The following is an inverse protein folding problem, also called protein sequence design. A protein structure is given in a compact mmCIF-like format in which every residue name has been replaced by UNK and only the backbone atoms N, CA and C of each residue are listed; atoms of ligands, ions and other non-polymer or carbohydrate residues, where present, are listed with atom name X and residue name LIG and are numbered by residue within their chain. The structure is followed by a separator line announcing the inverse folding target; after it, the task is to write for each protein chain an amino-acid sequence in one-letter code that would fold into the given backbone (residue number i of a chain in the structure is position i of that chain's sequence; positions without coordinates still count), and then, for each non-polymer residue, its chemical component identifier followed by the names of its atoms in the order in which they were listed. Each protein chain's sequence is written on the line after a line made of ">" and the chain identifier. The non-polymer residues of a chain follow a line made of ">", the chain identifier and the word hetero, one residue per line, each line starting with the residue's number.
data_IF_365722910351
#
_entry.id   IF_365722910351
#
_cell.length_a   1.000
_cell.length_b   1.000
_cell.length_c   1.000
_cell.angle_alpha   90.00
_cell.angle_beta   90.00
_cell.angle_gamma   90.00
#
_symmetry.space_group_name_H-M   'P 1'
#
loop_
_entity.id
_entity.type
_entity.pdbx_description
1 polymer ?
#
# COMPACT_ATOMS: atom_id res chain seq x y z
N UNK A 1 -7.24 -2.53 5.69
CA UNK A 1 -7.08 -2.39 7.15
C UNK A 1 -5.67 -3.33 7.66
N UNK A 2 -5.46 -5.00 7.39
CA UNK A 2 -3.75 -5.69 7.47
C UNK A 2 -2.87 -4.49 7.27
N UNK A 3 -2.70 -3.95 5.97
CA UNK A 3 -1.82 -2.51 5.88
C UNK A 3 -1.47 -1.96 6.69
N UNK A 4 -2.91 -1.32 6.88
CA UNK A 4 -2.97 0.03 7.87
C UNK A 4 -2.16 -0.57 9.68
N UNK A 5 -2.70 -1.63 9.76
CA UNK A 5 -2.35 -2.10 10.92
C UNK A 5 -0.99 -2.10 11.15
N UNK A 6 -0.15 -2.62 10.03
CA UNK A 6 1.41 -2.80 10.32
C UNK A 6 2.14 -0.78 9.52
N UNK A 7 1.18 -0.02 8.92
CA UNK A 7 1.64 1.61 8.44
C UNK A 7 1.91 2.48 9.88
N UNK A 8 2.67 1.92 11.06
CA UNK A 8 2.93 2.43 12.46
C UNK A 8 4.34 2.94 12.62
N UNK A 9 4.78 3.92 13.30
CA UNK A 9 6.05 4.10 13.42
C UNK A 9 6.67 2.86 14.22
N UNK A 10 7.87 2.84 13.67
CA UNK A 10 8.97 1.95 14.32
C UNK A 10 8.77 0.60 13.33
N UNK A 11 7.50 0.47 12.74
CA UNK A 11 7.86 -0.55 11.79
C UNK A 11 8.24 -0.56 10.43
N UNK A 12 9.04 -1.79 10.00
CA UNK A 12 9.54 -1.92 8.75
C UNK A 12 8.45 -1.19 7.58
N UNK A 13 8.83 -0.36 6.40
CA UNK A 13 7.74 -0.67 5.19
C UNK A 13 7.78 -2.00 4.78
N UNK A 14 8.45 -2.79 4.62
CA UNK A 14 8.78 -4.18 4.51
C UNK A 14 7.15 -5.30 4.77
N UNK A 15 7.40 -4.62 6.01
CA UNK A 15 6.15 -5.31 7.11
C UNK A 15 4.54 -4.78 6.37
N UNK A 16 4.29 -3.89 5.92
CA UNK A 16 3.21 -3.69 5.45
C UNK A 16 3.38 -4.10 4.09
N UNK A 17 4.32 -4.24 3.30
CA UNK A 17 3.83 -5.20 2.16
C UNK A 17 3.45 -6.51 2.45
N UNK A 18 4.87 -7.26 3.07
CA UNK A 18 4.21 -8.24 3.62
C UNK A 18 2.68 -9.06 4.19
N UNK A 19 2.01 -8.35 4.86
CA UNK A 19 1.07 -7.89 5.29
C UNK A 19 -0.19 -8.18 4.19
N UNK A 20 0.42 -7.23 2.80
CA UNK A 20 -0.33 -7.26 1.80
C UNK A 20 -0.48 -8.71 1.25
N UNK A 21 0.54 -8.97 0.72
CA UNK A 21 1.38 -10.41 -0.12
C UNK A 21 0.41 -11.52 0.68
N UNK A 22 0.33 -11.34 2.43
CA UNK A 22 0.03 -12.51 3.05
C UNK A 22 -1.46 -12.59 2.46
N UNK A 23 -2.27 -11.60 2.39
CA UNK A 23 -3.53 -11.57 2.36
C UNK A 23 -4.06 -11.90 0.93
N UNK A 24 -3.75 -11.28 -0.36
CA UNK A 24 -3.69 -12.08 -1.19
C UNK A 24 -3.32 -13.40 -1.62
N UNK A 25 -2.16 -14.03 -0.77
CA UNK A 25 -1.89 -15.38 -1.25
C UNK A 25 -2.68 -15.94 0.03
N UNK A 26 -3.74 -15.57 0.82
CA UNK A 26 -4.67 -16.29 1.94
C UNK A 26 -6.13 -16.47 0.70
N UNK A 27 -6.70 -15.33 -0.20
CA UNK A 27 -7.33 -15.26 -0.61
C UNK A 27 -6.75 -16.11 -2.32
N UNK A 28 -5.66 -16.55 -2.35
CA UNK A 28 -5.70 -17.74 -3.98
C UNK A 28 -5.42 -16.70 -5.19
N UNK A 29 -4.97 -14.86 -4.50
CA UNK A 29 -4.27 -14.05 -5.74
C UNK A 29 -2.99 -13.69 -5.48
N UNK A 30 -2.11 -15.11 -5.28
CA UNK A 30 -0.45 -14.65 -5.43
C UNK A 30 -0.20 -14.52 -7.15
N UNK A 31 -0.34 -14.66 -8.00
CA UNK A 31 -0.21 -14.99 -9.13
C UNK A 31 -0.73 -13.35 -9.51
N UNK A 32 -1.72 -13.11 -8.92
CA UNK A 32 -2.15 -11.96 -9.19
C UNK A 32 -1.64 -10.14 -8.84
N UNK A 33 -1.27 -10.37 -7.87
CA UNK A 33 -0.32 -9.54 -7.35
C UNK A 33 0.74 -8.81 -7.25
N UNK A 34 0.93 -7.68 -7.44
CA UNK A 34 2.28 -6.94 -7.21
C UNK A 34 3.24 -7.57 -6.64
N UNK A 35 4.64 -7.08 -7.01
CA UNK A 35 5.54 -6.94 -6.10
C UNK A 35 6.12 -6.05 -5.30
N UNK A 36 5.18 -4.96 -5.14
CA UNK A 36 5.47 -3.67 -4.14
C UNK A 36 3.46 -3.35 -4.51
N UNK A 37 3.15 -2.84 -3.29
CA UNK A 37 1.64 -2.46 -2.80
C UNK A 37 1.65 -0.57 -2.53
N UNK A 38 2.36 -0.27 -2.73
CA UNK A 38 2.70 1.61 -2.81
C UNK A 38 4.18 1.90 -2.85
N UNK A 39 4.07 3.43 -2.27
CA UNK A 39 5.32 4.08 -2.10
C UNK A 39 5.05 5.64 -1.16
N UNK A 40 6.25 5.71 -0.90
CA UNK A 40 6.65 7.01 -0.09
C UNK A 40 6.06 8.62 -1.18
N UNK A 41 4.98 9.27 -0.73
CA UNK A 41 4.26 10.26 -1.20
C UNK A 41 5.78 11.76 -0.66
N UNK A 42 5.69 12.33 -1.77
CA UNK A 42 7.06 13.46 -1.07
C UNK A 42 6.64 14.45 -2.68
N UNK A 43 7.68 15.56 -2.68
CA UNK A 43 7.91 16.66 -3.76
C UNK A 43 9.02 16.10 -5.02
N UNK A 44 8.15 15.34 -5.79
CA UNK A 44 8.53 14.99 -6.75
C UNK A 44 7.74 15.33 -7.99
N UNK A 45 9.42 15.93 -9.66
CA UNK A 45 8.17 15.89 -10.71
C UNK A 45 8.39 15.61 -11.73
N UNK A 46 7.42 15.91 -13.01
CA UNK A 46 7.47 14.84 -14.44
C UNK A 46 9.10 14.73 -14.42
N UNK A 47 9.08 13.62 -14.84
CA UNK A 47 8.34 12.49 -15.51
C UNK A 47 7.88 11.68 -14.04
N UNK A 48 8.64 11.86 -13.07
CA UNK A 48 8.56 10.97 -12.03
C UNK A 48 7.75 11.37 -11.29
N UNK A 49 6.50 10.16 -10.48
CA UNK A 49 5.64 10.75 -9.76
C UNK A 49 5.80 9.93 -8.52
N UNK A 50 6.44 8.79 -8.31
CA UNK A 50 7.24 7.94 -7.18
C UNK A 50 7.99 8.79 -6.56
N UNK A 51 8.04 8.52 -5.01
CA UNK A 51 9.07 9.24 -4.45
C UNK A 51 9.64 7.75 -3.83
N UNK A 52 10.83 7.59 -3.13
CA UNK A 52 11.41 6.66 -2.30
C UNK A 52 11.17 7.14 -1.03
N UNK A 53 11.25 5.78 -0.40
CA UNK A 53 11.03 4.12 -0.50
C UNK A 53 10.04 3.96 -1.02
N UNK A 54 9.56 2.23 -1.60
CA UNK A 54 8.98 1.92 -2.20
C UNK A 54 8.17 0.81 -1.15
N UNK A 55 7.03 0.41 -0.84
CA UNK A 55 6.37 -1.00 0.05
C UNK A 55 6.81 -2.45 -0.91
N UNK A 56 7.52 -3.08 -0.24
CA UNK A 56 8.51 -4.45 -0.61
C UNK A 56 8.64 -5.19 0.50
N UNK A 57 8.80 -6.55 -0.29
CA UNK A 57 9.28 -7.29 0.67
C UNK A 57 10.81 -7.08 1.31
N UNK A 58 10.90 -7.25 2.50
CA UNK A 58 12.25 -6.66 2.83
C UNK A 58 12.78 -5.27 2.78
N UNK A 59 12.22 -4.60 2.31
CA UNK A 59 12.37 -3.08 3.00
C UNK A 59 12.36 -2.85 4.28
N UNK A 60 14.06 -2.43 4.40
CA UNK A 60 14.24 -1.91 5.87
C UNK A 60 13.75 -0.99 6.67
N UNK A 61 13.41 0.03 5.73
CA UNK A 61 13.17 1.47 5.97
C UNK A 61 12.42 1.55 7.02
N UNK A 62 12.37 1.98 8.32
CA UNK A 62 11.84 2.64 9.14
C UNK A 62 10.73 3.49 9.22
N UNK A 63 9.40 2.96 9.12
CA UNK A 63 8.13 4.25 9.07
C UNK A 63 8.49 5.54 10.50
N UNK A 64 8.32 6.59 10.04
CA UNK A 64 8.00 7.59 11.45
C UNK A 64 6.89 8.44 10.83
N UNK A 65 6.41 8.98 12.21
CA UNK A 65 5.31 10.17 12.30
C UNK A 65 6.12 11.46 10.90
N UNK A 66 4.72 11.70 10.52
CA UNK A 66 5.11 12.40 9.31
C UNK A 66 5.00 12.30 8.16
N UNK A 67 5.59 10.50 7.82
CA UNK A 67 5.95 10.36 6.38
C UNK A 67 4.35 10.26 6.12
N UNK A 68 4.34 9.73 4.58
CA UNK A 68 2.99 10.04 3.78
C UNK A 68 2.89 9.46 2.49
N UNK A 69 2.30 7.98 2.49
CA UNK A 69 2.59 6.88 1.99
C UNK A 69 1.37 6.97 1.07
N UNK A 70 1.30 6.27 -0.80
CA UNK A 70 0.24 6.05 -1.48
C UNK A 70 0.04 4.52 -0.99
N UNK A 71 -0.76 4.07 -0.64
CA UNK A 71 -1.21 2.63 -0.96
C UNK A 71 -1.79 2.37 -1.76
N UNK A 72 -1.09 1.56 -2.97
CA UNK A 72 -1.60 1.45 -3.84
C UNK A 72 -1.74 -0.14 -4.39
N UNK A 73 -2.93 -1.00 -4.16
CA UNK A 73 -3.27 -2.33 -4.00
C UNK A 73 -3.60 -2.35 -5.27
N UNK A 74 -2.53 -3.22 -6.54
CA UNK A 74 -3.09 -3.76 -7.87
C UNK A 74 -3.55 -4.80 -8.04
N UNK A 75 -4.58 -5.89 -8.38
CA UNK A 75 -5.05 -7.28 -8.90
C UNK A 75 -4.80 -6.79 -10.33
N UNK A 76 -4.15 -7.77 -10.60
CA UNK A 76 -4.19 -8.35 -12.39
C UNK A 76 -4.34 -9.87 -12.43
N UNK A 77 -5.27 -9.81 -12.85
CA UNK A 77 -5.94 -11.13 -13.05
C UNK A 77 -5.64 -11.89 -14.58
N UNK A 78 -4.99 -11.99 -15.26
CA UNK A 78 -4.84 -12.21 -16.81
C UNK A 78 -5.71 -13.54 -17.08
N UNK A 79 -5.52 -14.63 -16.17
CA UNK A 79 -6.27 -15.79 -16.00
C UNK A 79 -7.94 -15.92 -16.31
N UNK A 80 -8.51 -14.68 -15.22
CA UNK A 80 -10.05 -14.67 -15.27
C UNK A 80 -10.26 -13.41 -16.16
N UNK A 81 -9.48 -12.91 -16.92
CA UNK A 81 -9.15 -11.23 -17.26
C UNK A 81 -9.65 -10.12 -16.23
N UNK A 82 -9.76 -10.26 -15.40
CA UNK A 82 -10.01 -9.54 -14.36
C UNK A 82 -8.46 -8.67 -13.67
N UNK A 83 -9.09 -7.38 -13.42
CA UNK A 83 -8.19 -6.07 -13.11
C UNK A 83 -8.73 -5.03 -12.11
N UNK A 84 -8.07 -5.02 -11.20
CA UNK A 84 -8.87 -3.91 -10.15
C UNK A 84 -7.82 -3.21 -9.56
N UNK A 85 -8.06 -1.80 -8.91
CA UNK A 85 -7.03 -0.96 -8.44
C UNK A 85 -7.68 0.06 -6.90
N UNK A 86 -7.28 -0.42 -6.29
CA UNK A 86 -7.82 0.45 -5.39
C UNK A 86 -5.88 1.33 -4.61
N UNK A 87 -6.53 2.59 -4.30
CA UNK A 87 -5.57 3.63 -3.97
C UNK A 87 -5.76 4.69 -2.58
N UNK A 88 -5.29 4.57 -2.03
CA UNK A 88 -5.62 5.36 -1.24
C UNK A 88 -4.01 6.12 -0.28
N UNK A 89 -4.02 7.38 0.07
CA UNK A 89 -2.91 7.67 0.78
C UNK A 89 -3.13 7.92 2.35
N UNK A 90 -1.96 7.91 3.37
CA UNK A 90 -1.80 7.46 4.65
C UNK A 90 -0.77 8.61 5.14
N UNK A 91 -1.04 9.21 5.96
CA UNK A 91 0.02 9.94 7.26
C UNK A 91 0.11 9.19 8.06
N UNK A 92 1.24 9.08 8.57
CA UNK A 92 1.93 8.12 9.80
C UNK A 92 1.83 9.34 10.33
N UNK A 93 1.10 9.27 11.97
CA UNK A 93 1.00 10.04 13.33
C UNK A 93 1.59 9.17 14.03
N UNK A 94 2.30 9.83 15.51
CA UNK A 94 2.75 9.33 16.50
C UNK A 94 1.88 7.67 17.34
N UNK A 95 0.50 8.24 16.50
CA UNK A 95 -0.59 7.19 17.44
C UNK A 95 -0.71 5.79 16.18
N UNK A 96 -0.60 5.92 15.43
CA UNK A 96 -0.58 5.06 14.00
C UNK A 96 -0.52 5.70 12.57
N UNK A 97 -1.46 5.44 11.51
CA UNK A 97 -1.87 5.87 10.21
C UNK A 97 -3.25 6.21 10.41
N UNK A 98 -3.12 7.45 9.26
CA UNK A 98 -4.18 8.22 9.46
C UNK A 98 -4.66 8.31 8.21
N UNK A 99 -5.82 7.76 7.51
CA UNK A 99 -6.21 7.73 6.19
C UNK A 99 -6.73 9.14 5.65
N UNK A 100 -6.70 9.71 4.73
CA UNK A 100 -6.54 10.94 4.22
C UNK A 100 -7.67 11.02 3.13
N UNK A 101 -8.36 10.41 2.44
CA UNK A 101 -9.23 10.26 1.65
C UNK A 101 -10.46 9.82 2.46
N UNK A 102 -11.89 10.71 2.00
CA UNK A 102 -13.10 10.17 2.74
C UNK A 102 -13.67 9.79 2.11
N UNK A 103 -13.61 8.69 0.85
CA UNK A 103 -14.56 7.70 0.05
C UNK A 103 -14.19 6.42 1.37
N UNK A 104 -15.71 5.72 0.95
CA UNK A 104 -15.82 4.48 1.39
C UNK A 104 -14.87 3.52 0.76
N UNK A 105 -14.21 2.59 0.93
CA UNK A 105 -13.51 1.92 0.32
C UNK A 105 -13.71 0.37 0.18
N UNK A 106 -15.40 0.78 -0.10
CA UNK A 106 -16.01 -0.49 -0.96
C UNK A 106 -16.86 -0.76 -1.97
N UNK A 107 -16.61 -1.91 -2.45
CA UNK A 107 -17.24 -1.56 -4.03
C UNK A 107 -18.62 -0.78 -4.34
N UNK A 108 -18.57 -0.26 -5.41
CA UNK A 108 -19.64 0.43 -5.76
C UNK A 108 -20.72 -0.45 -7.12
N UNK A 109 -21.31 -1.00 -6.51
CA UNK A 109 -22.55 -1.08 -7.22
C UNK A 109 -23.58 -0.17 -8.16
N UNK A 110 -23.18 -0.21 -9.15
CA UNK A 110 -24.21 1.07 -9.92
C UNK A 110 -25.57 0.16 -10.49
#
# INVERSE_FOLDING_TARGET
>A
KNCENKLIPGNKIGEVFDAHAKTFDDYGFKKARMNACGYSLGTTFSPNWMDWPMLYTGNPYIIEPGNVFFMHMILMDSENQLAMNLGETYLVTDKGSERLGKQKLDLVIL
#
